data_IF_437566005487
#
_entry.id   IF_437566005487
#
_cell.length_a   1.000
_cell.length_b   1.000
_cell.length_c   1.000
_cell.angle_alpha   90.00
_cell.angle_beta   90.00
_cell.angle_gamma   90.00
#
_symmetry.space_group_name_H-M   'P 1'
#
loop_
_entity.id
_entity.type
_entity.pdbx_description
1 polymer ?
#
# COMPACT_ATOMS: atom_id res chain seq x y z
N UNK A 1 -19.46 -15.00 -12.54
CA UNK A 1 -18.42 -16.14 -12.00
C UNK A 1 -17.89 -14.59 -11.21
N UNK A 2 -17.78 -14.45 -10.01
CA UNK A 2 -16.91 -13.45 -9.34
C UNK A 2 -15.29 -13.75 -10.12
N UNK A 3 -15.23 -12.32 -11.29
CA UNK A 3 -13.77 -12.64 -11.72
C UNK A 3 -12.74 -12.01 -10.62
N UNK A 4 -12.15 -13.05 -9.68
CA UNK A 4 -10.85 -12.33 -9.62
C UNK A 4 -10.06 -11.06 -10.11
N UNK A 5 -10.15 -10.19 -9.41
CA UNK A 5 -9.33 -9.23 -10.25
C UNK A 5 -7.86 -8.17 -9.18
N UNK A 6 -6.68 -8.24 -9.92
CA UNK A 6 -5.61 -7.12 -9.61
C UNK A 6 -5.95 -6.31 -9.65
N UNK A 7 -6.39 -5.35 -10.62
CA UNK A 7 -7.22 -4.02 -10.56
C UNK A 7 -8.21 -4.19 -10.96
N UNK A 8 -9.32 -2.90 -10.60
CA UNK A 8 -10.38 -2.63 -11.30
C UNK A 8 -10.79 -1.37 -11.42
N UNK A 9 -11.01 -1.24 -13.06
CA UNK A 9 -11.44 -0.21 -13.82
C UNK A 9 -12.59 0.33 -13.00
N UNK A 10 -13.73 -0.30 -12.37
CA UNK A 10 -14.85 0.51 -11.90
C UNK A 10 -14.48 1.42 -10.92
N UNK A 11 -13.56 1.51 -10.05
CA UNK A 11 -12.87 2.15 -8.80
C UNK A 11 -12.59 3.52 -9.23
N UNK A 12 -13.07 4.28 -8.17
CA UNK A 12 -12.43 5.85 -8.63
C UNK A 12 -11.16 5.92 -8.79
N UNK A 13 -10.66 6.64 -9.90
CA UNK A 13 -9.13 7.04 -10.10
C UNK A 13 -8.34 7.24 -8.72
N UNK A 14 -8.66 7.99 -7.70
CA UNK A 14 -7.99 8.18 -6.89
C UNK A 14 -7.64 6.39 -6.39
N UNK A 15 -8.83 5.79 -5.80
CA UNK A 15 -8.75 5.13 -5.35
C UNK A 15 -7.65 3.67 -5.98
N UNK A 16 -7.74 3.38 -7.74
CA UNK A 16 -6.82 2.99 -8.61
C UNK A 16 -5.53 3.36 -8.32
N UNK A 17 -5.23 4.60 -8.00
CA UNK A 17 -3.94 4.99 -8.19
C UNK A 17 -3.01 4.50 -6.79
N UNK A 18 -4.11 4.49 -5.54
CA UNK A 18 -3.89 3.81 -4.37
C UNK A 18 -3.44 2.29 -4.61
N UNK A 19 -3.88 1.64 -5.52
CA UNK A 19 -4.44 0.01 -5.74
C UNK A 19 -2.76 0.14 -6.62
N UNK A 20 -2.04 0.78 -7.13
CA UNK A 20 -0.81 0.79 -7.67
C UNK A 20 0.11 1.30 -7.20
N UNK A 21 -0.42 2.11 -6.26
CA UNK A 21 1.30 2.45 -5.08
C UNK A 21 1.54 1.60 -4.44
N UNK A 22 0.60 1.01 -3.75
CA UNK A 22 0.81 -0.29 -2.73
C UNK A 22 1.65 -1.37 -3.93
N UNK A 23 1.54 -1.75 -4.98
CA UNK A 23 2.16 -2.42 -6.08
C UNK A 23 3.61 -2.02 -6.31
N UNK A 24 3.87 -0.71 -5.93
CA UNK A 24 4.80 -0.39 -6.46
C UNK A 24 5.36 -0.26 -5.22
N UNK A 25 5.37 0.11 -4.39
CA UNK A 25 5.57 -0.28 -2.72
C UNK A 25 6.32 -1.32 -2.50
N UNK A 26 5.79 -2.64 -2.67
CA UNK A 26 5.90 -4.17 -3.27
C UNK A 26 7.17 -4.19 -3.52
N UNK A 27 7.21 -3.57 -4.85
CA UNK A 27 8.03 -3.54 -5.91
C UNK A 27 9.36 -3.38 -5.48
N UNK A 28 9.47 -1.75 -5.20
CA UNK A 28 10.37 -1.02 -4.30
C UNK A 28 11.27 -1.71 -3.65
N UNK A 29 10.37 -2.00 -2.33
CA UNK A 29 10.80 -2.76 -1.01
C UNK A 29 11.77 -4.23 -1.81
N UNK A 30 10.95 -4.73 -2.60
CA UNK A 30 11.57 -6.27 -3.03
C UNK A 30 13.09 -6.19 -3.42
N UNK A 31 13.10 -5.00 -4.53
CA UNK A 31 14.48 -4.12 -4.91
C UNK A 31 15.38 -4.14 -3.82
N UNK A 32 14.89 -3.44 -2.62
CA UNK A 32 15.95 -3.11 -1.52
C UNK A 32 16.48 -4.33 -1.21
N UNK A 33 15.13 -4.97 -0.64
CA UNK A 33 15.82 -6.84 -0.44
C UNK A 33 17.15 -7.19 -0.94
N UNK A 34 17.06 -6.79 -2.35
CA UNK A 34 18.09 -7.26 -3.55
C UNK A 34 19.57 -7.27 -2.85
N UNK A 35 19.43 -6.01 -3.04
CA UNK A 35 20.36 -4.59 -2.78
C UNK A 35 21.09 -5.20 -1.39
N UNK A 36 20.32 -5.28 -0.68
CA UNK A 36 20.94 -5.87 0.77
C UNK A 36 21.29 -6.79 0.97
N UNK A 37 20.87 -7.81 -0.05
CA UNK A 37 20.92 -9.27 0.27
C UNK A 37 20.64 -10.22 1.37
N UNK A 38 19.40 -9.89 2.16
CA UNK A 38 18.72 -10.05 3.12
C UNK A 38 17.39 -9.92 3.01
N UNK A 39 16.52 -11.43 3.50
CA UNK A 39 15.36 -11.31 3.67
C UNK A 39 14.62 -11.22 4.82
N UNK A 40 15.15 -10.26 5.53
CA UNK A 40 14.61 -10.12 7.46
C UNK A 40 13.00 -9.83 7.40
N UNK A 41 12.24 -10.79 7.47
CA UNK A 41 10.72 -11.12 7.89
C UNK A 41 9.51 -9.73 8.11
N UNK A 42 10.17 -8.61 8.47
CA UNK A 42 9.67 -7.46 8.87
C UNK A 42 9.50 -7.36 7.70
N UNK A 43 10.39 -7.13 6.46
CA UNK A 43 10.30 -6.50 5.09
C UNK A 43 9.38 -7.68 3.66
N UNK A 44 9.55 -8.22 3.79
CA UNK A 44 9.14 -9.73 3.82
C UNK A 44 7.58 -9.73 3.96
N UNK A 45 7.19 -9.62 5.19
CA UNK A 45 5.72 -9.29 5.43
C UNK A 45 5.32 -7.46 4.87
N UNK A 46 5.90 -6.59 4.66
CA UNK A 46 5.90 -5.49 4.33
C UNK A 46 5.38 -5.65 2.92
N UNK A 47 6.10 -6.60 1.94
CA UNK A 47 5.82 -6.80 0.31
C UNK A 47 4.46 -7.38 0.62
N UNK A 48 4.18 -8.93 1.21
CA UNK A 48 3.69 -9.44 1.28
C UNK A 48 1.92 -8.86 1.33
N UNK A 49 2.05 -7.82 2.50
CA UNK A 49 1.20 -7.00 2.69
C UNK A 49 0.51 -5.75 2.04
N UNK A 50 1.61 -5.56 1.35
CA UNK A 50 1.27 -4.20 0.35
C UNK A 50 0.90 -5.30 -1.15
N UNK A 51 1.40 -5.98 -1.39
CA UNK A 51 0.29 -7.39 -2.51
C UNK A 51 -0.88 -7.82 -2.16
N UNK A 52 -0.79 -8.47 -0.93
CA UNK A 52 -2.22 -8.54 -0.39
C UNK A 52 -3.82 -7.48 0.08
N UNK A 53 -2.95 -6.30 0.09
CA UNK A 53 -4.02 -5.12 0.44
C UNK A 53 -4.27 -4.62 -1.31
N UNK A 54 -3.58 -4.31 -2.32
CA UNK A 54 -3.60 -3.90 -4.07
C UNK A 54 -4.95 -5.20 -4.22
N UNK A 55 -4.67 -6.30 -3.85
CA UNK A 55 -4.96 -7.63 -4.52
C UNK A 55 -6.57 -7.18 -3.69
N UNK A 56 -6.50 -6.96 -2.98
CA UNK A 56 -7.78 -7.02 -1.21
C UNK A 56 -9.04 -6.06 -1.69
N UNK A 57 -7.60 -5.07 -2.03
CA UNK A 57 -8.98 -3.31 -2.61
C UNK A 57 -9.42 -3.34 -3.78
N UNK A 58 -8.79 -4.32 -5.25
CA UNK A 58 -9.23 -4.56 -6.52
C UNK A 58 -10.18 -5.35 -6.10
N UNK A 59 -10.67 -6.68 -5.19
CA UNK A 59 -11.28 -7.04 -4.98
C UNK A 59 -12.76 -6.82 -3.98
N UNK A 60 -12.95 -5.55 -3.53
CA UNK A 60 -13.37 -4.56 -3.13
C UNK A 60 -13.99 -5.30 -1.59
N UNK A 61 -12.76 -5.70 -1.12
CA UNK A 61 -12.66 -6.61 0.00
C UNK A 61 -12.77 -5.08 1.56
N UNK A 62 -13.44 -5.60 2.55
CA UNK A 62 -13.09 -4.52 3.80
C UNK A 62 -11.80 -4.68 4.20
N UNK A 63 -11.38 -6.10 4.65
CA UNK A 63 -9.97 -6.32 5.15
C UNK A 63 -8.89 -5.59 4.38
N UNK A 64 -9.00 -5.57 2.88
CA UNK A 64 -8.11 -5.33 2.20
C UNK A 64 -7.54 -3.79 2.30
N UNK A 65 -8.86 -3.26 2.11
CA UNK A 65 -8.75 -1.59 2.51
C UNK A 65 -7.80 -1.23 3.85
N UNK A 66 -8.28 -1.92 4.62
CA UNK A 66 -7.93 -2.09 6.10
C UNK A 66 -6.24 -2.20 5.93
N UNK A 67 -5.81 -3.11 5.57
CA UNK A 67 -4.82 -3.55 5.25
C UNK A 67 -4.04 -2.47 4.56
N UNK A 68 -4.31 -1.90 3.77
CA UNK A 68 -3.80 -0.91 2.26
C UNK A 68 -3.76 -0.15 3.57
N UNK A 69 -4.27 0.56 4.35
CA UNK A 69 -4.07 1.73 5.48
C UNK A 69 -3.04 1.21 6.31
N UNK A 70 -2.81 0.00 6.71
CA UNK A 70 -1.81 -0.13 7.69
C UNK A 70 -0.26 -0.26 6.85
N UNK A 71 -0.53 -0.69 5.56
CA UNK A 71 0.97 -1.08 4.72
C UNK A 71 1.56 0.33 4.08
N UNK A 72 0.45 1.38 4.13
CA UNK A 72 0.88 2.83 3.90
C UNK A 72 1.08 3.58 4.90
N UNK A 73 1.20 3.14 6.05
CA UNK A 73 1.92 3.76 7.52
C UNK A 73 2.83 2.72 8.00
N UNK A 74 3.21 1.55 7.30
CA UNK A 74 4.25 0.82 7.48
C UNK A 74 5.58 1.69 7.47
N UNK A 75 5.89 1.92 6.44
CA UNK A 75 7.54 2.10 6.05
C UNK A 75 7.73 4.02 7.21
N UNK A 76 7.00 4.81 7.60
CA UNK A 76 7.24 5.62 8.70
C UNK A 76 7.16 4.89 9.71
N UNK A 77 6.44 3.62 10.01
CA UNK A 77 6.95 2.92 11.25
C UNK A 77 7.93 2.39 11.49
N UNK A 78 8.84 1.54 10.23
CA UNK A 78 10.18 1.00 10.07
C UNK A 78 11.50 2.10 10.53
N UNK A 79 10.98 3.25 9.59
CA UNK A 79 12.01 4.19 9.95
C UNK A 79 12.14 4.75 11.21
N UNK A 80 10.77 5.19 12.14
CA UNK A 80 10.55 5.41 13.24
C UNK A 80 11.64 4.26 14.65
N UNK A 81 11.12 2.97 13.94
CA UNK A 81 12.07 1.83 14.85
C UNK A 81 13.33 1.91 14.62
N UNK A 82 13.96 1.64 13.47
CA UNK A 82 15.17 1.70 12.90
C UNK A 82 16.23 3.00 13.18
N UNK A 83 15.80 3.99 12.94
CA UNK A 83 16.79 5.47 12.44
C UNK A 83 16.07 6.54 12.81
N UNK A 84 14.94 6.68 13.80
CA UNK A 84 14.56 7.81 15.04
C UNK A 84 13.62 8.44 14.31
N UNK A 85 13.73 8.88 12.88
CA UNK A 85 12.79 9.73 12.10
C UNK A 85 12.22 9.13 11.64
N UNK A 86 10.61 10.18 11.26
CA UNK A 86 9.56 10.17 10.08
C UNK A 86 9.98 10.09 8.79
N UNK A 87 10.63 10.78 8.67
CA UNK A 87 10.85 11.83 7.46
C UNK A 87 12.23 11.40 6.98
N UNK A 88 13.01 10.29 7.56
CA UNK A 88 14.62 9.94 6.74
C UNK A 88 14.29 9.15 5.37
N UNK A 89 13.40 9.22 4.81
CA UNK A 89 13.68 9.07 3.29
C UNK A 89 13.84 10.23 2.30
N UNK A 90 14.86 9.89 0.75
CA UNK A 90 14.60 10.57 0.11
C UNK A 90 13.40 11.43 -0.54
N UNK A 91 13.32 12.09 -0.87
CA UNK A 91 11.75 13.59 -1.19
C UNK A 91 10.95 12.56 -2.36
N UNK A 92 11.76 12.03 -3.30
CA UNK A 92 10.42 10.90 -3.75
C UNK A 92 9.59 9.75 -3.63
N UNK A 93 10.79 9.19 -2.05
CA UNK A 93 9.98 8.28 -1.74
C UNK A 93 8.81 8.79 -0.85
N UNK A 94 9.71 9.55 -0.18
CA UNK A 94 8.75 10.44 0.70
C UNK A 94 7.45 10.60 -0.26
N UNK A 95 7.76 11.28 -1.56
CA UNK A 95 6.38 11.78 -2.43
C UNK A 95 5.12 10.66 -2.24
N UNK A 96 5.56 9.13 -2.89
CA UNK A 96 5.28 8.09 -2.86
C UNK A 96 3.83 7.54 -1.26
N UNK A 97 5.14 7.72 -0.15
CA UNK A 97 4.32 7.23 0.31
C UNK A 97 3.31 8.27 0.90
N UNK A 98 3.50 9.26 1.62
CA UNK A 98 2.40 10.52 1.68
C UNK A 98 1.66 10.57 0.77
N UNK A 99 2.01 10.53 -1.38
CA UNK A 99 0.66 9.94 -1.41
C UNK A 99 0.01 8.80 -1.60
N UNK A 100 0.45 7.65 -1.15
CA UNK A 100 0.06 6.71 -0.69
C UNK A 100 -1.47 6.98 0.62
N UNK A 101 -0.96 7.00 1.58
CA UNK A 101 -1.31 7.51 2.81
C UNK A 101 -2.84 8.69 2.28
N UNK A 102 -2.44 9.42 1.66
CA UNK A 102 -3.30 10.61 1.04
C UNK A 102 -4.66 10.22 0.09
N UNK A 103 -4.06 9.30 -0.55
CA UNK A 103 -4.96 8.85 -1.38
C UNK A 103 -6.09 7.57 -1.06
N UNK A 104 -5.46 7.11 -0.13
CA UNK A 104 -6.40 5.99 0.58
C UNK A 104 -7.47 6.79 1.54
N UNK A 105 -7.07 7.64 2.55
CA UNK A 105 -7.77 8.49 3.13
C UNK A 105 -8.95 9.44 2.63
N UNK A 106 -8.33 9.65 1.39
CA UNK A 106 -9.19 10.87 0.43
C UNK A 106 -10.75 10.54 0.76
N UNK A 107 -11.65 11.21 0.33
CA UNK A 107 -13.13 11.11 0.64
C UNK A 107 -13.53 10.29 -0.22
N UNK A 108 -13.12 10.42 -1.65
CA UNK A 108 -13.67 9.96 -2.93
C UNK A 108 -13.05 8.26 -2.50
N UNK A 109 -11.96 7.87 -2.17
CA UNK A 109 -11.51 6.22 -1.87
C UNK A 109 -12.28 5.83 -0.30
N UNK A 110 -13.06 6.91 0.86
CA UNK A 110 -13.65 6.10 2.09
C UNK A 110 -15.29 5.69 1.17
N UNK A 111 -15.58 6.33 0.88
CA UNK A 111 -17.13 6.97 0.28
C UNK A 111 -17.11 5.48 -0.50
N UNK A 112 -16.54 5.32 -1.60
CA UNK A 112 -16.73 4.15 -2.32
C UNK A 112 -16.39 2.83 -1.78
N UNK A 113 -15.27 3.14 -0.78
CA UNK A 113 -15.16 1.84 0.15
C UNK A 113 -16.06 1.52 1.20
N UNK A 114 -16.76 2.52 1.33
CA UNK A 114 -18.15 2.57 2.38
C UNK A 114 -19.49 1.82 1.72
N UNK A 115 -19.78 2.50 0.38
CA UNK A 115 -20.59 1.73 -0.18
C UNK A 115 -20.57 0.28 -0.49
N UNK A 116 -19.39 0.50 -1.29
CA UNK A 116 -19.03 -0.70 -2.40
C UNK A 116 -18.51 -2.12 -1.50
N UNK A 117 -17.69 -2.37 -0.65
CA UNK A 117 -16.90 -2.56 -0.20
C UNK A 117 -17.56 -3.65 0.68
N UNK A 118 -17.79 -5.17 0.65
CA UNK A 118 -18.03 -6.43 1.43
C UNK A 118 -17.25 -7.12 2.73
#
# INVERSE_FOLDING_TARGET
MEQRRWVNQTQPQTLQIAVFLLYLTAVFNFIDLLRIHAFPLVFVAGIAGSVAAGYGIANERKWGYILGIVMALWPFGERVWYGGSVFGADIITLLFEVALVALLLHPQSRDYQRIWFK
#
